data_IF_624682620540
#
_entry.id   IF_624682620540
#
_cell.length_a   1.000
_cell.length_b   1.000
_cell.length_c   1.000
_cell.angle_alpha   90.00
_cell.angle_beta   90.00
_cell.angle_gamma   90.00
#
_symmetry.space_group_name_H-M   'P 1'
#
loop_
_entity.id
_entity.type
_entity.pdbx_description
1 polymer ?
#
# COMPACT_ATOMS: atom_id res chain seq x y z
N UNK A 1 -37.37 19.91 -24.65
CA UNK A 1 -37.07 18.48 -24.78
C UNK A 1 -35.74 17.96 -25.59
N UNK A 2 -34.81 17.31 -25.13
CA UNK A 2 -33.87 16.69 -25.77
C UNK A 2 -32.68 16.08 -24.85
N UNK A 3 -33.42 14.69 -24.75
CA UNK A 3 -32.49 13.71 -23.94
C UNK A 3 -31.24 13.32 -24.72
N UNK A 4 -30.37 13.74 -23.70
CA UNK A 4 -28.81 13.17 -23.94
C UNK A 4 -28.86 11.81 -24.93
N UNK A 5 -28.27 11.19 -25.89
CA UNK A 5 -28.10 10.28 -26.37
C UNK A 5 -26.33 10.51 -26.61
N UNK A 6 -25.37 10.38 -25.72
CA UNK A 6 -23.96 10.33 -26.28
C UNK A 6 -23.00 9.57 -25.24
N UNK A 7 -24.09 8.96 -24.16
CA UNK A 7 -22.83 8.25 -22.91
C UNK A 7 -22.95 7.00 -23.30
N UNK A 8 -23.42 6.52 -23.81
CA UNK A 8 -23.69 4.76 -23.99
C UNK A 8 -22.74 4.14 -25.00
N UNK A 9 -22.50 4.49 -26.43
CA UNK A 9 -21.80 3.67 -27.19
C UNK A 9 -20.34 4.00 -26.60
N UNK A 10 -19.82 4.83 -26.03
CA UNK A 10 -18.04 4.49 -25.74
C UNK A 10 -18.08 3.64 -24.44
N UNK A 11 -19.22 3.18 -23.49
CA UNK A 11 -18.71 2.26 -22.46
C UNK A 11 -19.40 0.56 -23.15
N UNK A 12 -20.04 0.38 -24.16
CA UNK A 12 -20.44 -0.69 -25.05
C UNK A 12 -19.97 -1.69 -25.50
N UNK A 13 -18.55 -1.31 -26.09
CA UNK A 13 -17.81 -1.92 -27.33
C UNK A 13 -16.39 -2.07 -26.66
N UNK A 14 -15.74 -1.40 -25.95
CA UNK A 14 -14.64 -2.01 -24.80
C UNK A 14 -14.63 -2.54 -23.74
N UNK A 15 -16.20 -2.42 -23.03
CA UNK A 15 -16.38 -3.44 -21.82
C UNK A 15 -16.76 -4.46 -21.83
N UNK A 16 -17.39 -5.36 -22.70
CA UNK A 16 -17.71 -6.21 -22.86
C UNK A 16 -16.83 -7.50 -23.01
N UNK A 17 -16.08 -7.55 -24.00
CA UNK A 17 -15.26 -8.32 -24.54
C UNK A 17 -13.74 -8.59 -23.37
N UNK A 18 -13.60 -7.03 -22.83
CA UNK A 18 -12.50 -7.07 -21.65
C UNK A 18 -12.75 -7.39 -20.40
N UNK A 19 -14.24 -7.35 -20.17
CA UNK A 19 -14.75 -8.03 -19.17
C UNK A 19 -14.80 -9.51 -18.65
N UNK A 20 -15.36 -9.64 -19.99
CA UNK A 20 -15.14 -11.19 -20.08
C UNK A 20 -14.44 -12.34 -20.03
N UNK A 21 -13.15 -11.67 -20.85
CA UNK A 21 -12.11 -12.10 -20.68
C UNK A 21 -11.37 -11.93 -19.31
N UNK A 22 -11.84 -10.76 -18.80
CA UNK A 22 -11.17 -10.83 -17.03
C UNK A 22 -12.06 -11.42 -16.24
N UNK A 23 -13.30 -11.89 -16.29
CA UNK A 23 -13.80 -12.79 -15.67
C UNK A 23 -12.92 -14.43 -15.82
N UNK A 24 -13.19 -14.78 -17.04
CA UNK A 24 -12.67 -15.65 -17.31
C UNK A 24 -10.63 -15.84 -16.90
N UNK A 25 -10.15 -15.16 -16.90
CA UNK A 25 -9.13 -15.46 -16.31
C UNK A 25 -8.75 -15.02 -14.61
N UNK A 26 -9.94 -14.25 -14.31
CA UNK A 26 -10.14 -14.14 -12.67
C UNK A 26 -10.36 -15.94 -12.36
N UNK A 27 -11.12 -16.34 -12.91
CA UNK A 27 -11.65 -17.97 -12.56
C UNK A 27 -10.32 -18.77 -12.85
N UNK A 28 -9.56 -18.56 -13.71
CA UNK A 28 -8.04 -19.61 -13.51
C UNK A 28 -7.18 -19.13 -12.68
N UNK A 29 -7.01 -17.84 -12.20
CA UNK A 29 -6.18 -17.20 -11.22
C UNK A 29 -5.59 -18.12 -9.81
N UNK A 30 -7.15 -18.49 -9.13
CA UNK A 30 -6.62 -18.94 -7.74
C UNK A 30 -6.03 -20.34 -8.19
N UNK A 31 -5.97 -21.47 -9.35
CA UNK A 31 -5.83 -22.38 -9.44
C UNK A 31 -4.30 -22.41 -9.92
N UNK A 32 -3.98 -21.63 -11.05
CA UNK A 32 -2.70 -20.90 -11.40
C UNK A 32 -1.62 -20.60 -10.72
N UNK A 33 -2.45 -19.85 -9.41
CA UNK A 33 -1.25 -19.45 -8.41
C UNK A 33 -0.86 -20.48 -7.40
N UNK A 34 -1.82 -21.44 -7.29
CA UNK A 34 -1.62 -22.74 -5.87
C UNK A 34 -0.28 -23.69 -7.25
N UNK A 35 -0.61 -23.95 -7.95
CA UNK A 35 -0.28 -24.64 -9.00
C UNK A 35 1.42 -23.87 -9.80
N UNK A 36 1.41 -23.05 -9.91
CA UNK A 36 2.89 -22.04 -9.96
C UNK A 36 3.41 -21.65 -8.70
N UNK A 37 2.83 -21.74 -7.64
CA UNK A 37 3.40 -21.70 -6.30
C UNK A 37 4.82 -22.12 -6.59
N UNK A 38 6.56 -21.10 -6.23
CA UNK A 38 7.47 -21.76 -6.17
C UNK A 38 7.83 -23.06 -4.93
N UNK A 39 7.89 -24.40 -5.68
CA UNK A 39 8.56 -25.70 -4.87
C UNK A 39 9.58 -25.07 -3.38
N UNK A 40 9.09 -24.44 -2.43
CA UNK A 40 9.69 -24.09 -1.47
C UNK A 40 10.82 -25.05 -1.25
N UNK A 41 12.10 -24.50 -1.44
CA UNK A 41 13.35 -25.02 -1.43
C UNK A 41 13.64 -24.81 0.42
N UNK A 42 13.66 -26.39 0.83
CA UNK A 42 13.59 -27.17 2.13
C UNK A 42 14.84 -26.22 2.88
N UNK A 43 15.66 -25.60 2.28
CA UNK A 43 17.00 -24.94 2.86
C UNK A 43 16.82 -23.54 3.27
N UNK A 44 15.92 -22.59 3.91
CA UNK A 44 15.75 -21.36 4.21
C UNK A 44 15.09 -21.24 6.02
N UNK A 45 14.77 -22.65 6.57
CA UNK A 45 13.96 -22.68 7.57
C UNK A 45 14.72 -23.02 8.24
N UNK A 46 15.80 -23.33 8.32
CA UNK A 46 16.93 -23.54 9.69
C UNK A 46 17.55 -22.23 9.91
N UNK A 47 17.61 -20.97 9.41
CA UNK A 47 18.65 -19.40 9.31
C UNK A 47 16.81 -18.47 9.82
N UNK A 48 15.50 -18.98 9.84
CA UNK A 48 15.04 -18.11 9.98
C UNK A 48 15.00 -16.82 10.92
N UNK A 49 15.29 -17.78 12.31
CA UNK A 49 15.44 -16.95 12.93
C UNK A 49 16.48 -15.70 13.36
N UNK A 50 17.93 -16.43 12.69
CA UNK A 50 18.95 -15.39 12.86
C UNK A 50 18.56 -14.19 11.61
N UNK A 51 17.86 -14.51 10.27
CA UNK A 51 17.63 -13.55 9.30
C UNK A 51 16.48 -12.36 9.88
N UNK A 52 15.58 -13.31 10.52
CA UNK A 52 14.49 -11.67 11.16
C UNK A 52 15.48 -11.20 11.94
N UNK A 53 16.01 -11.95 13.30
CA UNK A 53 17.16 -11.00 14.09
C UNK A 53 17.63 -9.89 13.44
N UNK A 54 18.54 -10.21 12.22
CA UNK A 54 19.71 -9.39 11.46
C UNK A 54 18.66 -8.53 10.94
N UNK A 55 17.77 -8.50 10.01
CA UNK A 55 16.56 -7.75 9.60
C UNK A 55 15.99 -6.66 10.40
N UNK A 56 15.17 -6.94 11.90
CA UNK A 56 15.10 -6.34 12.55
C UNK A 56 16.44 -5.27 13.49
N UNK A 57 17.19 -5.89 13.43
CA UNK A 57 18.88 -4.83 14.45
C UNK A 57 18.72 -4.14 12.99
N UNK A 58 18.85 -4.08 11.56
CA UNK A 58 18.92 -3.41 10.70
C UNK A 58 17.56 -2.42 10.50
N UNK A 59 16.65 -2.82 10.75
CA UNK A 59 15.24 -2.04 10.78
C UNK A 59 15.56 -1.07 11.97
N UNK A 60 15.69 -1.24 12.72
CA UNK A 60 16.40 -0.63 14.14
C UNK A 60 17.38 0.18 13.94
N UNK A 61 17.99 0.05 13.41
CA UNK A 61 19.20 1.14 12.71
C UNK A 61 18.67 2.35 12.75
N UNK A 62 17.79 1.97 11.27
CA UNK A 62 17.77 3.08 10.39
C UNK A 62 16.23 3.52 10.93
N UNK A 63 15.45 3.18 11.69
CA UNK A 63 14.48 3.91 12.44
C UNK A 63 15.29 4.92 13.63
N UNK A 64 16.48 4.19 14.25
CA UNK A 64 17.33 5.37 14.92
C UNK A 64 17.65 6.40 13.97
N UNK A 65 18.15 6.38 13.06
CA UNK A 65 18.51 7.55 11.65
C UNK A 65 17.65 7.96 11.38
N UNK A 66 16.17 7.87 11.41
CA UNK A 66 14.73 8.46 11.05
C UNK A 66 15.09 9.43 12.20
N UNK A 67 14.87 8.85 13.51
CA UNK A 67 14.59 9.73 14.58
C UNK A 67 15.62 10.90 15.00
N UNK A 68 17.34 10.62 14.78
CA UNK A 68 17.82 11.51 15.14
C UNK A 68 18.17 12.43 14.27
N UNK A 69 17.45 12.55 12.63
CA UNK A 69 17.62 13.44 11.54
C UNK A 69 16.30 14.01 11.61
N UNK A 70 16.00 13.95 12.43
CA UNK A 70 14.20 14.73 12.79
C UNK A 70 13.21 14.66 11.62
N UNK A 71 13.20 13.24 11.31
CA UNK A 71 12.20 12.73 10.24
C UNK A 71 11.31 12.53 10.69
N UNK A 72 11.07 12.38 11.98
CA UNK A 72 9.69 11.40 12.73
C UNK A 72 8.53 12.39 12.29
N UNK A 73 9.05 13.18 11.47
CA UNK A 73 7.53 14.53 11.09
C UNK A 73 7.06 14.01 9.56
N UNK A 74 7.84 12.85 9.03
CA UNK A 74 7.60 12.30 8.09
C UNK A 74 8.80 12.92 6.57
N UNK A 75 9.46 13.67 6.69
CA UNK A 75 10.21 14.02 5.92
C UNK A 75 11.24 13.52 5.32
N UNK A 76 11.22 12.97 3.93
CA UNK A 76 12.63 12.91 3.19
C UNK A 76 13.06 13.99 2.45
N UNK A 77 14.54 13.95 3.81
CA UNK A 77 15.59 15.16 3.61
C UNK A 77 16.57 14.26 2.91
N UNK A 78 16.84 15.06 1.54
CA UNK A 78 18.26 14.68 0.78
C UNK A 78 19.28 16.07 1.56
N UNK A 79 20.50 15.21 2.00
CA UNK A 79 21.74 15.74 2.56
C UNK A 79 22.92 15.85 1.50
N UNK A 80 23.80 16.78 1.50
CA UNK A 80 24.57 16.81 0.67
C UNK A 80 26.46 15.74 1.71
N UNK A 81 26.69 15.55 0.89
CA UNK A 81 28.38 15.30 1.65
C UNK A 81 28.71 15.45 2.99
N UNK A 82 28.52 16.97 3.43
CA UNK A 82 29.09 17.70 4.20
C UNK A 82 27.84 18.06 5.46
N UNK A 83 26.53 16.84 5.09
CA UNK A 83 25.64 16.63 6.01
C UNK A 83 24.52 17.99 5.79
N UNK A 84 24.66 19.16 5.13
CA UNK A 84 23.92 19.91 5.29
C UNK A 84 22.76 19.76 3.95
N UNK A 85 21.62 19.89 4.55
CA UNK A 85 20.00 19.42 3.91
C UNK A 85 19.90 19.80 2.51
N UNK A 86 19.55 19.58 1.30
CA UNK A 86 19.85 20.07 0.15
C UNK A 86 17.86 20.34 -0.38
N UNK A 87 17.65 19.48 0.27
CA UNK A 87 15.73 19.50 0.15
C UNK A 87 15.18 18.46 1.19
N UNK A 88 13.75 19.22 1.63
CA UNK A 88 13.02 18.17 2.49
C UNK A 88 11.68 18.55 1.61
N UNK A 89 11.06 17.31 1.50
CA UNK A 89 10.02 16.97 0.89
C UNK A 89 9.04 15.56 0.88
N UNK A 90 7.78 15.76 0.88
CA UNK A 90 6.86 14.37 0.76
C UNK A 90 7.25 13.64 2.33
N UNK A 91 5.90 13.96 3.35
CA UNK A 91 5.57 13.86 4.63
C UNK A 91 4.99 12.31 4.83
N UNK A 92 3.93 13.08 4.30
CA UNK A 92 2.37 12.23 5.07
C UNK A 92 2.28 10.88 4.27
N UNK A 93 2.77 10.10 3.18
CA UNK A 93 3.02 9.10 2.42
C UNK A 93 3.92 8.34 3.87
N UNK A 94 4.82 8.75 3.74
CA UNK A 94 6.17 8.15 4.30
C UNK A 94 6.07 7.78 6.15
N UNK A 95 5.89 9.13 6.49
CA UNK A 95 5.04 8.97 8.65
C UNK A 95 4.16 7.98 8.42
N UNK A 96 3.13 7.70 7.05
CA UNK A 96 1.78 6.35 7.56
C UNK A 96 2.57 5.37 7.54
N UNK A 97 3.71 4.93 6.49
CA UNK A 97 4.36 3.44 6.04
C UNK A 97 5.17 3.73 7.32
N UNK A 98 5.95 4.41 7.93
CA UNK A 98 6.64 4.12 8.51
C UNK A 98 5.91 4.02 10.55
N UNK A 99 4.80 4.68 10.93
CA UNK A 99 3.34 4.28 11.42
C UNK A 99 3.58 2.81 11.29
N UNK A 100 2.79 2.27 10.19
CA UNK A 100 2.33 1.35 10.02
C UNK A 100 3.66 0.00 10.21
N UNK A 101 4.83 0.28 9.82
CA UNK A 101 5.97 -0.59 9.97
C UNK A 101 6.34 -0.60 11.79
N UNK A 102 6.42 0.42 12.30
CA UNK A 102 6.62 0.06 13.52
C UNK A 102 5.33 -0.47 14.42
N UNK A 103 4.34 -0.38 14.13
CA UNK A 103 3.12 -1.37 15.37
C UNK A 103 3.39 -2.95 14.17
N UNK A 104 3.91 -2.91 13.05
CA UNK A 104 4.01 -4.28 13.03
C UNK A 104 5.15 -5.15 13.01
N UNK A 105 6.13 -4.43 13.72
CA UNK A 105 7.30 -4.71 14.27
C UNK A 105 7.51 -4.88 15.92
N UNK A 106 6.00 -4.45 16.24
CA UNK A 106 5.93 -4.63 17.61
C UNK A 106 6.36 -3.05 18.31
N UNK A 107 6.88 -2.50 17.88
CA UNK A 107 7.70 -0.99 18.74
C UNK A 107 6.32 -0.08 18.74
N UNK A 108 5.47 -0.14 19.70
CA UNK A 108 4.08 0.47 20.03
C UNK A 108 4.39 1.76 20.16
N UNK A 109 5.50 1.79 21.22
CA UNK A 109 5.74 3.25 22.01
C UNK A 109 6.12 4.59 20.92
N UNK A 110 6.83 4.08 20.23
CA UNK A 110 7.82 4.60 18.94
C UNK A 110 6.25 4.97 17.83
N UNK A 111 5.65 3.60 17.49
CA UNK A 111 4.39 3.95 16.58
C UNK A 111 3.12 4.63 16.87
N UNK A 112 3.54 5.18 18.06
CA UNK A 112 2.05 6.11 19.16
C UNK A 112 3.56 7.68 19.02
N UNK A 113 3.92 7.72 18.71
CA UNK A 113 5.13 8.43 18.68
C UNK A 113 5.09 9.55 17.57
N UNK A 114 5.66 8.43 16.63
CA UNK A 114 4.83 8.32 14.74
C UNK A 114 4.17 8.91 14.41
N UNK A 115 2.75 8.83 15.19
CA UNK A 115 0.88 8.55 14.94
C UNK A 115 0.70 10.00 15.17
N UNK A 116 1.25 10.46 16.73
CA UNK A 116 1.20 11.82 17.34
C UNK A 116 1.41 12.79 16.48
N UNK A 117 2.39 12.89 15.75
CA UNK A 117 3.13 13.53 14.97
C UNK A 117 2.31 13.86 13.75
N UNK A 118 1.75 12.90 13.03
CA UNK A 118 0.91 12.93 11.19
C UNK A 118 0.07 13.54 12.17
N UNK A 119 -0.66 13.25 13.41
CA UNK A 119 -2.07 13.95 13.43
C UNK A 119 -2.19 15.25 14.43
N UNK A 120 -0.74 15.39 14.83
CA UNK A 120 -0.87 16.90 14.83
C UNK A 120 -0.18 17.97 13.94
N UNK A 121 0.65 17.73 13.28
CA UNK A 121 1.58 18.27 12.04
C UNK A 121 1.01 18.10 11.02
N UNK A 122 0.29 17.51 9.94
CA UNK A 122 -0.12 17.07 9.11
C UNK A 122 -2.02 17.29 8.95
N UNK A 123 -2.25 17.63 9.63
CA UNK A 123 -3.98 18.14 9.28
C UNK A 123 -3.56 19.83 9.71
N UNK A 124 -3.66 20.56 9.01
CA UNK A 124 -3.68 22.08 9.29
C UNK A 124 -4.81 22.41 8.33
N UNK A 125 -5.24 23.55 9.02
CA UNK A 125 -6.63 24.83 8.32
C UNK A 125 -7.50 23.98 7.44
N UNK A 126 -7.78 22.75 8.84
CA UNK A 126 -8.82 21.45 8.27
C UNK A 126 -8.75 20.98 7.04
N UNK A 127 -7.78 20.60 6.73
CA UNK A 127 -6.40 20.14 5.39
C UNK A 127 -4.97 18.64 5.78
N UNK A 128 -5.72 17.74 5.07
CA UNK A 128 -4.13 17.15 5.35
C UNK A 128 -3.20 17.96 4.14
N UNK A 129 -2.11 17.89 4.99
CA UNK A 129 -1.13 18.97 4.32
C UNK A 129 0.02 18.08 4.23
N UNK A 130 1.00 18.18 3.33
CA UNK A 130 2.48 17.96 3.09
C UNK A 130 3.37 18.39 4.06
N UNK A 131 4.22 18.28 4.89
CA UNK A 131 5.40 19.03 5.84
C UNK A 131 5.05 20.54 5.13
N UNK A 132 5.71 21.18 6.17
CA UNK A 132 5.54 22.96 6.11
C UNK A 132 7.20 23.10 5.16
N UNK A 133 7.73 22.43 5.13
CA UNK A 133 9.29 22.56 4.53
C UNK A 133 9.34 22.13 2.95
N UNK A 134 7.95 21.66 2.71
CA UNK A 134 7.72 21.29 1.27
C UNK A 134 7.25 22.33 0.65
N UNK A 135 8.15 22.59 -0.88
CA UNK A 135 7.77 23.89 -1.26
C UNK A 135 6.10 23.77 -1.65
N UNK A 136 5.58 22.41 -1.82
CA UNK A 136 4.14 22.47 -2.21
C UNK A 136 3.10 21.96 -1.09
N UNK A 137 2.09 22.63 -0.52
CA UNK A 137 1.54 21.93 0.56
C UNK A 137 0.45 21.11 0.52
N UNK A 138 -0.14 21.19 -0.82
CA UNK A 138 -1.06 20.32 -1.04
C UNK A 138 -0.52 18.73 -1.19
N UNK A 139 -1.75 17.87 -0.48
CA UNK A 139 -1.85 16.50 -0.27
C UNK A 139 -2.26 16.11 -1.76
N UNK A 140 -1.41 14.76 -1.49
CA UNK A 140 -1.97 13.97 -3.59
C UNK A 140 -2.42 12.35 -2.83
N UNK A 141 -3.17 12.15 -3.58
CA UNK A 141 -3.65 11.00 -3.79
C UNK A 141 -2.87 9.77 -3.20
N UNK A 142 -1.64 9.47 -3.54
CA UNK A 142 -0.40 8.64 -2.27
C UNK A 142 -0.30 8.91 -1.01
N UNK A 143 0.00 9.71 -0.99
CA UNK A 143 -0.24 10.45 0.33
C UNK A 143 -1.46 9.82 1.34
N UNK A 144 -2.98 10.21 1.01
CA UNK A 144 -3.90 9.36 1.43
C UNK A 144 -4.27 8.15 1.44
N UNK A 145 -3.80 7.76 0.44
CA UNK A 145 -3.55 5.75 0.33
C UNK A 145 -2.61 5.62 1.59
N UNK A 146 -1.39 6.35 1.91
CA UNK A 146 -0.67 6.24 2.81
C UNK A 146 -1.14 6.58 4.18
N UNK A 147 -2.07 7.79 4.61
CA UNK A 147 -2.42 7.79 5.84
C UNK A 147 -3.98 6.88 5.96
N UNK A 148 -4.39 6.34 4.86
CA UNK A 148 -5.55 5.39 4.83
C UNK A 148 -4.86 3.92 5.44
N UNK A 149 -3.36 3.18 4.96
CA UNK A 149 -2.86 2.48 5.78
C UNK A 149 -2.57 2.60 7.02
N UNK A 150 -1.95 3.73 7.65
CA UNK A 150 -1.57 3.80 8.99
C UNK A 150 -3.16 3.88 9.16
N UNK A 151 -4.25 4.29 9.50
CA UNK A 151 -5.73 4.30 10.02
C UNK A 151 -6.00 3.05 9.95
N UNK A 152 -5.32 2.09 8.92
CA UNK A 152 -6.32 0.94 9.02
C UNK A 152 -5.42 -0.02 9.96
N UNK A 153 -4.60 0.11 10.96
CA UNK A 153 -3.89 0.15 11.85
C UNK A 153 -4.56 0.22 13.43
N UNK A 154 -5.23 1.64 13.12
CA UNK A 154 -6.49 1.90 14.46
C UNK A 154 -5.40 2.12 15.50
N UNK A 155 -4.70 3.05 14.95
CA UNK A 155 -3.95 4.18 16.36
C UNK A 155 -4.76 4.86 16.99
N UNK A 156 -4.38 5.30 18.32
CA UNK A 156 -4.70 5.89 19.50
C UNK A 156 -5.12 6.99 18.48
N UNK A 157 -6.45 7.34 19.02
CA UNK A 157 -7.10 8.81 18.13
C UNK A 157 -7.37 8.35 16.47
N UNK A 158 -7.94 7.25 16.34
CA UNK A 158 -7.98 6.84 14.99
C UNK A 158 -9.26 7.43 14.46
N UNK A 159 -10.31 7.38 15.67
CA UNK A 159 -11.59 7.86 15.43
C UNK A 159 -11.93 9.39 15.07
N UNK A 160 -11.24 10.26 15.70
CA UNK A 160 -10.86 11.43 15.36
C UNK A 160 -10.06 11.96 14.28
N UNK A 161 -9.40 11.45 13.67
CA UNK A 161 -8.63 11.17 12.41
C UNK A 161 -9.38 10.94 11.40
N UNK A 162 -10.14 9.89 11.66
CA UNK A 162 -10.68 9.35 10.47
C UNK A 162 -11.89 10.33 10.37
N UNK A 163 -12.74 10.50 11.15
CA UNK A 163 -13.62 11.90 10.55
C UNK A 163 -13.23 12.95 9.86
N UNK A 164 -11.93 13.48 10.53
CA UNK A 164 -11.13 15.19 9.67
C UNK A 164 -11.17 14.31 8.13
N UNK A 165 -10.73 13.14 8.29
CA UNK A 165 -10.10 13.30 6.71
C UNK A 165 -11.59 12.68 6.00
N UNK A 166 -12.73 12.46 6.49
CA UNK A 166 -14.45 11.82 5.84
C UNK A 166 -14.95 13.36 6.00
N UNK A 167 -14.03 14.24 6.74
CA UNK A 167 -14.76 15.61 6.69
C UNK A 167 -14.65 16.37 5.31
N UNK A 168 -13.44 16.37 5.53
CA UNK A 168 -12.40 17.02 4.22
C UNK A 168 -13.19 16.24 2.90
N UNK A 169 -13.34 15.05 2.96
CA UNK A 169 -14.01 14.71 1.17
C UNK A 169 -15.14 15.12 1.30
N UNK A 170 -15.96 15.42 2.25
CA UNK A 170 -17.16 15.87 2.06
C UNK A 170 -17.60 17.03 1.85
N UNK A 171 -16.68 18.17 2.37
CA UNK A 171 -16.78 19.38 2.02
C UNK A 171 -16.33 19.74 0.63
N UNK A 172 -15.51 19.09 0.13
CA UNK A 172 -14.49 19.38 -1.11
C UNK A 172 -15.49 18.96 -2.15
N UNK A 173 -16.82 17.91 -1.85
CA UNK A 173 -17.21 17.26 -3.00
C UNK A 173 -16.91 15.84 -3.65
N UNK A 174 -16.05 14.98 -2.51
CA UNK A 174 -15.18 13.95 -3.04
C UNK A 174 -13.97 14.24 -3.10
N UNK A 175 -13.27 15.57 -2.60
CA UNK A 175 -11.60 15.83 -3.01
C UNK A 175 -11.31 15.65 -1.71
N UNK A 176 -9.60 14.97 -2.02
CA UNK A 176 -9.13 14.92 -0.73
C UNK A 176 -8.26 16.39 -0.63
N UNK A 177 -8.08 16.81 -1.72
CA UNK A 177 -7.43 18.68 -1.75
C UNK A 177 -8.14 19.37 -2.68
N UNK A 178 -7.49 20.61 -2.87
CA UNK A 178 -7.91 21.64 -3.53
C UNK A 178 -7.23 21.32 -4.91
N UNK A 179 -6.32 21.10 -5.10
CA UNK A 179 -5.84 20.64 -5.84
C UNK A 179 -6.30 19.84 -7.50
N UNK A 180 -5.65 19.72 -8.75
CA UNK A 180 -5.96 19.23 -9.83
C UNK A 180 -6.91 18.03 -9.42
N UNK A 181 -8.18 17.81 -10.38
CA UNK A 181 -9.25 16.84 -10.14
C UNK A 181 -8.61 15.61 -10.50
N UNK A 182 -7.68 15.97 -10.98
CA UNK A 182 -7.19 14.05 -11.55
C UNK A 182 -6.17 13.42 -10.66
N UNK A 183 -5.38 14.30 -9.79
CA UNK A 183 -4.71 14.30 -8.73
C UNK A 183 -5.42 14.00 -7.48
N UNK A 184 -6.46 14.58 -6.81
CA UNK A 184 -6.99 14.85 -6.06
C UNK A 184 -8.37 14.00 -5.34
N UNK A 185 -9.42 14.02 -6.56
CA UNK A 185 -10.58 13.27 -6.47
C UNK A 185 -10.48 11.84 -6.01
N UNK A 186 -10.98 11.49 -4.96
CA UNK A 186 -11.01 9.87 -4.37
C UNK A 186 -11.63 9.35 -5.09
N UNK A 187 -10.99 8.04 -5.79
CA UNK A 187 -11.40 7.33 -6.65
C UNK A 187 -12.46 5.79 -6.09
N UNK A 188 -12.92 5.38 -6.81
CA UNK A 188 -14.17 4.34 -6.40
C UNK A 188 -13.71 3.24 -5.56
N UNK A 189 -12.46 3.03 -5.68
CA UNK A 189 -11.52 1.69 -4.66
C UNK A 189 -11.09 2.13 -3.78
N UNK A 190 -11.00 3.82 -3.47
CA UNK A 190 -11.03 4.68 -2.51
C UNK A 190 -11.76 4.54 -1.28
N UNK A 191 -12.70 4.92 -1.76
CA UNK A 191 -14.05 4.98 -1.33
C UNK A 191 -14.91 3.89 -1.01
N UNK A 192 -14.56 2.59 -1.48
CA UNK A 192 -15.04 1.60 -0.97
C UNK A 192 -14.50 1.26 -0.02
N UNK A 193 -13.00 1.40 0.55
CA UNK A 193 -11.93 1.14 1.39
C UNK A 193 -12.31 2.02 2.88
N UNK A 194 -12.40 3.04 2.32
CA UNK A 194 -13.21 4.50 3.44
C UNK A 194 -14.13 3.92 3.80
N UNK A 195 -15.57 3.06 3.02
CA UNK A 195 -16.41 2.76 3.58
C UNK A 195 -16.64 1.80 4.53
N UNK A 196 -15.46 0.96 4.41
CA UNK A 196 -15.22 -0.69 5.17
C UNK A 196 -14.46 -0.13 6.45
N UNK A 197 -13.73 0.68 6.43
CA UNK A 197 -13.14 1.30 7.22
C UNK A 197 -14.49 1.89 8.27
N UNK A 198 -15.38 3.16 7.67
CA UNK A 198 -16.41 3.26 8.29
C UNK A 198 -17.48 2.24 8.47
N UNK A 199 -18.07 1.45 8.39
CA UNK A 199 -18.73 0.84 8.87
C UNK A 199 -18.12 -0.68 10.05
N UNK A 200 -16.79 -0.79 9.85
CA UNK A 200 -16.40 -1.70 10.90
C UNK A 200 -16.35 -0.51 12.00
N UNK A 201 -16.15 0.50 12.23
CA UNK A 201 -16.39 1.57 13.46
C UNK A 201 -18.00 1.69 14.24
N UNK A 202 -18.64 1.08 13.42
CA UNK A 202 -19.96 1.27 13.46
C UNK A 202 -20.82 2.61 12.59
N UNK A 203 -20.36 3.19 11.82
CA UNK A 203 -21.14 4.22 11.11
C UNK A 203 -22.15 3.33 10.54
N UNK A 204 -23.11 3.73 9.90
CA UNK A 204 -23.98 3.40 9.21
C UNK A 204 -23.86 3.64 7.42
N UNK A 205 -23.73 3.32 6.37
CA UNK A 205 -24.01 3.47 5.27
C UNK A 205 -24.74 4.90 4.84
N UNK A 206 -25.85 5.18 5.22
CA UNK A 206 -26.41 6.64 5.03
C UNK A 206 -25.92 7.78 5.43
N UNK A 207 -24.92 7.64 6.54
CA UNK A 207 -24.39 8.82 7.40
C UNK A 207 -22.79 8.78 6.33
N UNK A 208 -22.22 8.23 5.65
CA UNK A 208 -21.29 8.29 5.00
C UNK A 208 -21.19 9.39 3.97
N UNK A 209 -20.86 10.22 3.52
CA UNK A 209 -20.74 11.07 2.51
C UNK A 209 -21.10 10.17 0.93
N UNK A 210 -21.72 11.31 0.07
CA UNK A 210 -22.27 9.97 -1.07
C UNK A 210 -20.98 9.55 -2.32
N UNK A 211 -20.04 10.34 -1.80
CA UNK A 211 -18.82 9.89 -2.36
C UNK A 211 -18.21 8.57 -2.34
N UNK A 212 -18.28 8.51 -0.84
CA UNK A 212 -17.87 7.14 -0.31
C UNK A 212 -18.85 6.07 -0.08
N UNK A 213 -20.34 6.17 0.15
CA UNK A 213 -20.93 5.56 -0.13
C UNK A 213 -21.23 4.87 -1.00
N UNK A 214 -20.97 5.65 -2.53
CA UNK A 214 -21.04 4.91 -3.91
C UNK A 214 -19.94 4.30 -4.38
N UNK A 215 -18.90 4.15 -3.49
CA UNK A 215 -17.80 3.57 -3.65
C UNK A 215 -17.85 1.97 -4.27
N UNK A 216 -17.03 1.26 -4.86
CA UNK A 216 -16.58 0.17 -5.39
C UNK A 216 -15.28 -0.12 -5.72
N UNK A 217 -14.73 -1.29 -5.24
CA UNK A 217 -13.29 -1.86 -5.57
C UNK A 217 -13.47 -1.89 -7.49
N UNK A 218 -12.52 -1.89 -8.16
CA UNK A 218 -12.47 -1.65 -8.84
C UNK A 218 -10.69 -2.15 -9.51
N UNK A 219 -10.02 -2.55 -8.83
CA UNK A 219 -8.59 -2.64 -8.45
C UNK A 219 -8.02 -3.86 -9.73
N UNK A 220 -8.86 -4.92 -9.49
CA UNK A 220 -9.04 -5.94 -11.05
C UNK A 220 -8.43 -5.63 -12.05
N UNK A 221 -9.51 -4.64 -12.66
CA UNK A 221 -9.73 -4.03 -14.07
C UNK A 221 -8.39 -2.68 -14.00
N UNK A 222 -8.57 -2.06 -12.73
CA UNK A 222 -6.66 -1.08 -12.93
C UNK A 222 -5.29 -1.86 -12.93
N UNK A 223 -5.66 -2.56 -12.32
CA UNK A 223 -4.21 -3.59 -12.22
C UNK A 223 -4.25 -4.55 -13.80
N UNK A 224 -5.29 -4.61 -14.42
CA UNK A 224 -5.44 -5.17 -15.78
C UNK A 224 -4.55 -4.37 -16.48
N UNK A 225 -5.24 -2.74 -16.64
CA UNK A 225 -4.28 -1.66 -17.63
C UNK A 225 -3.29 -0.81 -16.94
N UNK A 226 -3.21 -1.20 -15.55
CA UNK A 226 -1.67 -0.33 -15.05
C UNK A 226 -0.57 -1.06 -15.86
N UNK A 227 0.40 0.19 -15.87
CA UNK A 227 1.46 -0.10 -16.49
C UNK A 227 2.76 0.02 -15.29
N UNK A 228 4.09 -0.83 -15.41
CA UNK A 228 4.97 -0.71 -14.12
C UNK A 228 5.33 0.66 -13.72
N UNK A 229 5.26 0.58 -12.47
CA UNK A 229 6.22 1.91 -11.40
C UNK A 229 4.99 2.12 -10.73
N UNK A 230 4.78 3.75 -10.22
CA UNK A 230 3.90 4.29 -9.62
C UNK A 230 2.39 4.19 -9.18
N UNK A 231 1.61 4.10 -10.38
CA UNK A 231 0.12 3.52 -10.10
C UNK A 231 0.15 1.63 -9.99
N UNK A 232 1.14 1.17 -9.95
CA UNK A 232 0.89 -0.17 -10.00
C UNK A 232 1.44 -0.11 -8.40
N UNK A 233 1.84 0.36 -8.14
CA UNK A 233 2.08 0.56 -6.40
C UNK A 233 1.39 0.91 -5.82
N UNK A 234 0.74 1.80 -5.94
CA UNK A 234 -0.43 2.56 -5.60
C UNK A 234 -2.03 1.53 -5.52
N UNK A 235 -1.51 0.80 -6.56
CA UNK A 235 -2.96 -0.48 -6.82
C UNK A 235 -2.11 -1.45 -5.72
N UNK A 236 -0.88 -2.04 -5.61
CA UNK A 236 -0.30 -2.78 -4.61
C UNK A 236 -0.80 -2.06 -2.91
N UNK A 237 -0.64 -1.02 -2.71
CA UNK A 237 -1.08 -0.20 -1.32
C UNK A 237 -2.41 -1.00 -1.08
N UNK A 238 -3.03 -0.08 -2.46
CA UNK A 238 -4.49 -0.47 -2.06
C UNK A 238 -5.03 -2.06 -1.62
N UNK A 239 -4.21 -3.10 -2.62
CA UNK A 239 -4.49 -4.20 -2.25
C UNK A 239 -4.23 -4.40 -1.13
N UNK A 240 -2.90 -4.41 -0.56
CA UNK A 240 -2.52 -4.61 0.90
C UNK A 240 -3.68 -4.21 1.51
N UNK A 241 -4.20 -2.86 1.69
CA UNK A 241 -5.04 -2.15 2.71
C UNK A 241 -5.98 -3.16 2.79
N UNK A 242 -6.76 -3.56 1.83
CA UNK A 242 -7.82 -3.92 1.83
C UNK A 242 -7.51 -5.60 2.59
N UNK A 243 -6.28 -6.10 2.18
CA UNK A 243 -6.35 -7.54 3.39
C UNK A 243 -6.20 -7.15 4.37
N UNK A 244 -5.75 -6.04 5.21
CA UNK A 244 -5.63 -5.95 6.19
C UNK A 244 -7.21 -5.88 7.14
N UNK A 245 -8.02 -4.85 6.16
CA UNK A 245 -9.35 -4.34 6.88
C UNK A 245 -9.85 -6.18 7.01
N UNK A 246 -10.00 -7.00 6.50
CA UNK A 246 -10.46 -8.06 6.22
C UNK A 246 -9.98 -9.18 7.26
N UNK A 247 -8.52 -9.23 7.45
CA UNK A 247 -7.86 -9.79 8.70
C UNK A 247 -8.89 -9.27 9.70
N UNK A 248 -8.62 -7.89 9.81
CA UNK A 248 -9.19 -7.43 11.63
C UNK A 248 -10.97 -8.04 11.45
N UNK A 249 -11.15 -7.33 10.23
CA UNK A 249 -12.96 -7.36 10.10
C UNK A 249 -13.64 -8.19 9.49
N UNK A 250 -12.89 -9.83 9.37
CA UNK A 250 -13.35 -10.72 8.52
C UNK A 250 -15.47 -10.56 8.05
N UNK A 251 -16.02 -9.70 8.42
CA UNK A 251 -17.57 -9.57 8.21
C UNK A 251 -18.19 -8.63 7.11
N UNK A 252 -16.82 -7.74 6.81
CA UNK A 252 -17.18 -6.57 6.28
C UNK A 252 -16.70 -7.45 4.51
N UNK A 253 -17.96 -6.78 3.63
CA UNK A 253 -17.78 -7.55 2.46
C UNK A 253 -17.70 -6.35 1.58
N UNK A 254 -16.38 -6.62 0.68
CA UNK A 254 -16.01 -5.27 -0.08
C UNK A 254 -16.71 -5.35 -1.51
N UNK A 255 -17.55 -3.97 -1.83
CA UNK A 255 -18.26 -4.83 -3.19
C UNK A 255 -17.07 -4.55 -4.30
N UNK A 256 -17.41 -4.94 -5.20
CA UNK A 256 -16.23 -4.72 -6.63
C UNK A 256 -17.10 -4.82 -7.87
N UNK A 257 -16.93 -4.34 -8.42
CA UNK A 257 -17.23 -4.02 -10.36
C UNK A 257 -17.66 -5.12 -10.65
N UNK A 258 -16.68 -6.22 -10.12
CA UNK A 258 -16.82 -7.70 -10.88
C UNK A 258 -17.89 -8.89 -9.66
N UNK A 259 -17.80 -8.34 -8.70
CA UNK A 259 -18.92 -8.84 -7.79
C UNK A 259 -20.27 -8.29 -7.93
N UNK A 260 -20.55 -7.23 -8.48
CA UNK A 260 -21.87 -6.51 -9.33
C UNK A 260 -22.29 -7.78 -10.18
N UNK A 261 -21.66 -8.34 -10.68
CA UNK A 261 -21.96 -9.21 -11.68
C UNK A 261 -22.08 -10.96 -11.48
N UNK A 262 -21.37 -11.20 -9.93
CA UNK A 262 -21.94 -11.95 -9.71
C UNK A 262 -22.66 -12.79 -9.35
N UNK A 263 -23.57 -11.91 -9.54
CA UNK A 263 -25.03 -12.27 -9.46
C UNK A 263 -26.10 -13.04 -10.05
N UNK A 264 -25.34 -13.20 -11.29
CA UNK A 264 -25.47 -14.56 -12.19
C UNK A 264 -24.83 -15.60 -11.79
N UNK A 265 -23.96 -15.99 -11.61
CA UNK A 265 -23.12 -17.28 -11.33
C UNK A 265 -22.80 -17.65 -9.78
N UNK A 266 -23.27 -18.56 -9.09
CA UNK A 266 -23.04 -18.63 -7.61
C UNK A 266 -22.24 -20.24 -7.08
N UNK A 267 -21.99 -20.85 -8.39
CA UNK A 267 -21.82 -22.18 -7.94
C UNK A 267 -19.65 -22.60 -7.91
N UNK A 268 -19.35 -21.59 -7.22
CA UNK A 268 -17.92 -21.52 -6.94
C UNK A 268 -17.12 -21.43 -5.52
N UNK A 269 -16.81 -22.48 -4.91
CA UNK A 269 -16.71 -22.62 -3.83
C UNK A 269 -15.00 -21.82 -2.74
N UNK A 270 -14.62 -21.13 -3.54
CA UNK A 270 -14.14 -19.88 -3.00
C UNK A 270 -14.89 -18.48 -3.34
N UNK A 271 -14.53 -17.52 -2.49
CA UNK A 271 -15.71 -16.34 -2.59
C UNK A 271 -14.70 -15.91 -3.57
N UNK A 272 -15.82 -15.17 -5.16
CA UNK A 272 -14.92 -14.29 -5.74
C UNK A 272 -14.43 -13.14 -5.67
N UNK A 273 -14.48 -12.82 -4.63
CA UNK A 273 -13.56 -11.67 -3.79
C UNK A 273 -12.18 -12.20 -3.75
N UNK A 274 -12.14 -13.25 -3.24
CA UNK A 274 -10.67 -13.88 -3.00
C UNK A 274 -9.93 -14.41 -4.23
N UNK A 275 -10.76 -14.68 -5.07
CA UNK A 275 -10.28 -14.68 -6.81
C UNK A 275 -9.59 -13.62 -7.35
N UNK A 276 -10.87 -12.28 -7.28
CA UNK A 276 -10.03 -10.90 -7.76
C UNK A 276 -8.90 -10.37 -6.83
N UNK A 277 -9.00 -10.72 -5.65
CA UNK A 277 -7.36 -10.35 -4.84
C UNK A 277 -6.03 -11.01 -5.12
N UNK A 278 -5.97 -12.44 -5.55
CA UNK A 278 -5.32 -13.18 -6.06
C UNK A 278 -5.18 -12.53 -7.50
N UNK A 279 -5.81 -12.41 -8.01
CA UNK A 279 -5.82 -11.91 -9.92
C UNK A 279 -5.04 -10.66 -9.54
N UNK A 280 -5.45 -9.79 -9.09
CA UNK A 280 -5.16 -8.24 -8.76
C UNK A 280 -3.12 -8.47 -8.32
N UNK A 281 -2.96 -9.28 -7.41
CA UNK A 281 -1.52 -9.97 -6.73
C UNK A 281 -1.05 -10.59 -7.96
N UNK A 282 -1.56 -11.30 -8.98
CA UNK A 282 -0.88 -11.77 -10.04
C UNK A 282 -0.58 -10.59 -10.84
N UNK A 283 -1.51 -10.32 -11.49
CA UNK A 283 -1.20 -9.12 -12.61
C UNK A 283 0.14 -7.95 -11.84
N UNK A 284 0.39 -7.44 -10.90
CA UNK A 284 1.16 -6.67 -10.22
C UNK A 284 2.57 -7.39 -10.43
N UNK A 285 2.73 -8.77 -10.09
CA UNK A 285 3.40 -9.78 -9.85
C UNK A 285 4.28 -9.65 -11.51
N UNK A 286 3.16 -10.44 -12.58
CA UNK A 286 3.59 -10.31 -13.62
C UNK A 286 4.54 -9.14 -14.48
N UNK A 287 3.93 -7.74 -13.80
CA UNK A 287 4.41 -6.92 -14.01
C UNK A 287 5.57 -6.07 -13.85
N UNK A 288 6.27 -6.63 -12.56
CA UNK A 288 7.59 -6.72 -12.10
C UNK A 288 7.82 -7.70 -10.85
N UNK A 289 8.34 -8.75 -11.58
CA UNK A 289 8.70 -10.16 -10.75
C UNK A 289 9.65 -9.64 -9.91
N UNK A 290 10.68 -8.66 -10.06
CA UNK A 290 11.92 -8.41 -9.02
C UNK A 290 11.02 -7.55 -8.12
N UNK A 291 9.94 -7.05 -8.10
CA UNK A 291 9.59 -6.08 -6.84
C UNK A 291 8.96 -7.27 -5.53
N UNK A 292 9.82 -7.17 -4.86
CA UNK A 292 9.45 -8.12 -3.18
C UNK A 292 8.03 -7.91 -2.72
N UNK A 293 7.99 -6.27 -2.90
CA UNK A 293 6.71 -6.07 -2.50
C UNK A 293 4.93 -7.20 -3.12
N UNK A 294 5.29 -6.95 -4.57
CA UNK A 294 4.35 -7.46 -5.48
C UNK A 294 4.24 -9.18 -5.05
N UNK A 295 6.04 -9.59 -5.31
CA UNK A 295 5.83 -10.87 -4.93
C UNK A 295 4.84 -11.83 -3.57
N UNK A 296 5.45 -10.48 -2.53
CA UNK A 296 4.82 -10.66 -1.23
C UNK A 296 2.98 -10.57 -1.30
N UNK A 297 2.58 -10.24 -1.83
CA UNK A 297 1.30 -9.91 -2.33
C UNK A 297 0.60 -10.55 -2.61
N UNK A 298 1.63 -10.96 -4.15
CA UNK A 298 1.02 -12.72 -4.45
C UNK A 298 1.03 -14.32 -3.90
N UNK A 299 2.40 -14.36 -3.05
CA UNK A 299 2.40 -15.35 -2.25
C UNK A 299 1.20 -14.95 -0.93
N UNK A 300 0.91 -13.61 -0.55
CA UNK A 300 -0.16 -13.71 0.86
C UNK A 300 -1.71 -13.93 0.36
N UNK A 301 -1.72 -13.70 -0.98
CA UNK A 301 -3.08 -13.69 -1.46
C UNK A 301 -3.57 -15.11 -1.91
N UNK A 302 -2.41 -16.21 -2.39
CA UNK A 302 -2.26 -17.33 -2.73
C UNK A 302 -2.81 -18.06 -1.67
N UNK A 303 -2.52 -17.90 -0.15
CA UNK A 303 -2.58 -18.60 0.64
C UNK A 303 -1.12 -19.11 1.09
N UNK A 304 0.29 -18.59 0.16
CA UNK A 304 1.26 -20.05 0.21
C UNK A 304 2.17 -19.02 0.46
N UNK A 305 2.59 -17.82 1.77
CA UNK A 305 3.05 -16.86 2.35
C UNK A 305 3.93 -17.25 3.58
N UNK A 306 4.39 -18.61 3.41
CA UNK A 306 5.28 -19.74 4.28
C UNK A 306 6.15 -18.95 5.12
N UNK A 307 6.57 -19.23 6.15
CA UNK A 307 7.89 -18.89 6.55
C UNK A 307 8.92 -18.60 5.70
N UNK A 308 9.35 -20.49 5.04
CA UNK A 308 10.32 -20.55 3.82
C UNK A 308 10.20 -19.68 2.93
N UNK A 309 9.10 -19.06 2.29
CA UNK A 309 8.68 -17.97 1.73
C UNK A 309 9.26 -16.31 2.21
N UNK A 310 8.97 -16.72 3.50
CA UNK A 310 9.54 -14.96 3.93
C UNK A 310 10.87 -15.20 3.98
N UNK A 311 11.17 -16.18 4.44
CA UNK A 311 13.21 -16.18 4.62
C UNK A 311 13.63 -15.70 3.19
N UNK A 312 13.12 -15.89 1.99
CA UNK A 312 12.99 -16.21 0.95
C UNK A 312 13.76 -14.88 0.58
N UNK A 313 12.41 -13.90 0.61
CA UNK A 313 12.09 -12.54 0.29
C UNK A 313 13.01 -11.69 1.09
N UNK A 314 13.10 -12.37 2.39
CA UNK A 314 13.45 -11.14 3.18
C UNK A 314 15.25 -11.47 3.04
N UNK A 315 16.39 -12.76 2.31
CA UNK A 315 17.62 -12.87 1.99
C UNK A 315 17.68 -11.95 1.42
N UNK A 316 16.68 -11.85 0.40
CA UNK A 316 16.83 -10.60 -1.09
C UNK A 316 16.76 -9.71 -0.54
N UNK A 317 15.94 -9.46 0.41
CA UNK A 317 16.11 -7.95 0.72
C UNK A 317 17.37 -7.30 1.30
N UNK A 318 17.53 -8.21 2.18
CA UNK A 318 19.10 -8.33 3.14
C UNK A 318 20.32 -8.03 1.90
N UNK A 319 19.96 -8.51 0.73
CA UNK A 319 21.30 -8.67 -0.37
C UNK A 319 20.81 -7.48 -1.14
N UNK A 320 19.86 -6.94 -1.15
CA UNK A 320 19.77 -5.48 -2.10
C UNK A 320 20.52 -4.67 -1.38
N UNK A 321 21.68 -4.16 -2.90
CA UNK A 321 22.93 -2.63 -2.67
C UNK A 321 22.26 -1.56 -2.26
N UNK A 322 20.93 -1.38 -2.60
CA UNK A 322 20.11 -0.26 -2.12
C UNK A 322 19.86 0.30 -0.61
N UNK A 323 19.92 -1.22 0.74
CA UNK A 323 19.94 -1.33 1.37
C UNK A 323 21.25 -1.80 2.32
N UNK A 324 22.33 -0.57 2.47
CA UNK A 324 23.71 -0.80 2.93
C UNK A 324 23.79 -1.39 4.43
N UNK A 325 24.54 -2.05 5.29
CA UNK A 325 24.47 -3.22 5.88
C UNK A 325 24.54 -1.76 7.36
N UNK A 326 25.67 -0.86 7.07
CA UNK A 326 25.94 -0.32 8.48
C UNK A 326 25.13 1.58 7.71
N UNK A 327 24.86 1.72 7.04
CA UNK A 327 24.09 3.24 6.99
C UNK A 327 23.05 3.20 5.94
N UNK A 328 22.14 4.44 5.77
CA UNK A 328 21.19 4.96 5.29
C UNK A 328 21.58 4.87 3.48
N UNK A 329 20.98 4.66 2.95
CA UNK A 329 21.00 4.76 1.50
C UNK A 329 21.21 6.02 0.67
N UNK A 330 22.16 6.28 0.17
CA UNK A 330 22.20 7.73 -0.59
C UNK A 330 21.85 7.34 -1.70
N UNK A 331 21.86 8.54 -2.50
CA UNK A 331 21.14 8.82 -3.91
C UNK A 331 22.23 7.98 -4.73
N UNK A 332 23.25 7.48 -4.56
CA UNK A 332 24.32 6.90 -5.85
C UNK A 332 23.98 5.31 -5.52
N UNK A 333 23.55 4.88 -4.02
CA UNK A 333 22.95 3.27 -3.61
C UNK A 333 21.69 3.48 -4.23
N UNK A 334 21.01 4.23 -4.81
CA UNK A 334 19.45 4.22 -4.70
C UNK A 334 19.37 4.38 -6.58
N UNK A 335 19.21 3.21 -7.29
CA UNK A 335 18.70 3.66 -8.66
C UNK A 335 17.49 4.72 -8.89
N UNK A 336 16.79 4.97 -7.83
CA UNK A 336 15.35 5.28 -7.81
C UNK A 336 15.43 5.97 -6.16
N UNK A 337 14.50 7.50 -6.63
CA UNK A 337 14.25 8.07 -5.26
C UNK A 337 13.68 6.96 -4.43
N UNK A 338 12.37 6.26 -5.21
CA UNK A 338 11.20 5.07 -4.43
C UNK A 338 11.53 3.97 -4.65
N UNK A 339 11.84 3.11 -3.68
CA UNK A 339 12.00 1.55 -4.50
C UNK A 339 10.35 1.14 -4.55
N UNK A 340 9.54 1.12 -3.90
CA UNK A 340 8.43 0.84 -4.42
C UNK A 340 7.20 1.86 -4.87
N UNK A 341 8.37 3.21 -6.24
CA UNK A 341 7.18 3.41 -7.08
C UNK A 341 7.68 3.83 -8.37
N UNK A 342 8.47 2.73 -8.19
CA UNK A 342 9.13 3.19 -10.03
C UNK A 342 9.46 1.30 -10.31
N UNK A 343 9.27 1.37 -11.74
CA UNK A 343 9.70 -0.21 -12.35
C UNK A 343 11.17 -1.09 -11.69
N UNK A 344 11.41 -2.10 -11.62
CA UNK A 344 12.62 -2.98 -11.55
C UNK A 344 13.39 -2.53 -12.37
N UNK A 345 13.03 -2.66 -13.79
CA UNK A 345 13.93 -2.03 -14.71
C UNK A 345 14.51 -0.40 -15.04
N UNK A 346 13.68 0.06 -14.42
CA UNK A 346 14.07 1.69 -14.40
C UNK A 346 15.29 2.16 -13.42
N UNK A 347 15.64 0.39 -12.52
CA UNK A 347 16.78 0.17 -11.04
C UNK A 347 18.35 0.09 -12.22
N UNK A 348 17.97 0.08 -13.48
CA UNK A 348 19.38 -0.01 -14.44
C UNK A 348 20.40 0.57 -15.01
N UNK A 349 19.73 1.88 -14.72
CA UNK A 349 20.61 3.31 -15.41
C UNK A 349 20.82 4.52 -14.50
N UNK A 350 21.41 4.91 -13.96
CA UNK A 350 21.90 6.27 -14.00
C UNK A 350 23.10 6.63 -13.97
N UNK A 351 23.79 6.98 -15.34
CA UNK A 351 25.24 7.51 -15.50
C UNK A 351 25.49 8.68 -14.30
N UNK A 352 26.93 8.52 -13.78
CA UNK A 352 28.12 9.46 -13.42
C UNK A 352 27.41 10.38 -12.38
N UNK A 353 27.26 9.76 -11.20
CA UNK A 353 27.16 10.31 -10.16
C UNK A 353 28.08 11.68 -9.35
N UNK A 354 27.09 13.07 -9.15
CA UNK A 354 27.44 14.12 -8.98
C UNK A 354 26.71 14.63 -7.58
N UNK A 355 25.77 13.46 -7.03
CA UNK A 355 25.16 14.09 -5.72
C UNK A 355 25.16 12.86 -4.89
N UNK A 356 25.73 13.40 -3.73
CA UNK A 356 25.34 12.24 -2.25
C UNK A 356 24.38 12.50 -1.67
N UNK A 357 23.27 12.09 -1.78
CA UNK A 357 22.03 13.02 -1.31
C UNK A 357 22.08 11.21 0.17
N UNK A 358 21.71 11.46 1.18
CA UNK A 358 21.16 10.54 2.26
C UNK A 358 19.97 10.73 2.22
N UNK A 359 19.15 9.66 1.93
CA UNK A 359 17.75 9.40 2.00
C UNK A 359 17.42 8.05 3.18
N UNK A 360 15.80 8.08 3.16
CA UNK A 360 15.58 7.48 4.54
C UNK A 360 14.45 6.21 4.05
N UNK A 361 15.45 5.08 5.00
CA UNK A 361 14.98 3.70 4.21
C UNK A 361 13.34 3.15 4.63
N UNK A 362 12.83 3.70 4.71
CA UNK A 362 11.42 3.58 5.14
C UNK A 362 10.93 2.14 4.56
N UNK A 363 11.19 1.95 3.43
CA UNK A 363 10.65 1.18 2.53
C UNK A 363 11.29 -0.31 2.76
N UNK A 364 12.60 -0.35 3.19
CA UNK A 364 13.11 -1.31 4.21
C UNK A 364 12.01 -1.10 5.18
N UNK A 365 12.21 -0.72 6.08
CA UNK A 365 11.58 -0.79 7.36
C UNK A 365 9.83 -1.66 7.29
N UNK A 366 9.50 -1.17 6.03
CA UNK A 366 8.18 -1.45 5.61
C UNK A 366 8.64 -2.80 5.30
N UNK A 367 8.93 -3.32 4.38
CA UNK A 367 9.16 -4.82 3.77
C UNK A 367 9.68 -5.69 5.30
N UNK A 368 10.92 -4.91 5.91
CA UNK A 368 11.09 -6.37 7.18
C UNK A 368 9.78 -6.53 8.01
N UNK A 369 8.96 -5.16 8.19
CA UNK A 369 7.99 -5.42 8.99
C UNK A 369 7.00 -6.40 8.22
N UNK A 370 6.51 -6.55 7.38
CA UNK A 370 5.78 -6.96 6.40
C UNK A 370 6.32 -8.86 6.39
N UNK A 371 7.49 -8.89 5.96
CA UNK A 371 8.17 -10.35 6.72
C UNK A 371 8.30 -10.74 7.48
N UNK A 372 8.40 -9.78 8.53
CA UNK A 372 8.99 -10.51 9.89
C UNK A 372 7.84 -10.17 10.87
N UNK A 373 6.15 -9.76 10.65
CA UNK A 373 5.41 -10.01 10.93
C UNK A 373 4.99 -11.50 11.65
N UNK A 374 4.60 -11.32 12.75
CA UNK A 374 4.38 -12.88 13.61
C UNK A 374 2.97 -13.05 12.90
N UNK A 375 3.06 -14.74 12.53
CA UNK A 375 1.72 -15.33 12.09
C UNK A 375 0.50 -15.21 12.76
N UNK A 376 -0.16 -14.26 12.55
CA UNK A 376 -1.40 -13.67 13.29
C UNK A 376 -1.82 -15.16 13.23
N UNK A 377 -2.36 -15.73 14.80
CA UNK A 377 -3.09 -17.10 15.43
C UNK A 377 -4.03 -16.86 14.20
N UNK A 378 -3.86 -18.01 13.41
CA UNK A 378 -5.09 -18.68 12.57
C UNK A 378 -5.66 -19.24 13.99
N UNK A 379 -6.68 -18.39 14.08
CA UNK A 379 -8.23 -18.91 14.59
C UNK A 379 -8.12 -20.33 14.08
N UNK A 380 -7.82 -21.60 14.83
CA UNK A 380 -8.46 -22.73 14.12
C UNK A 380 -9.79 -23.06 13.92
N UNK A 381 -9.85 -23.62 12.38
CA UNK A 381 -10.89 -24.96 12.54
C UNK A 381 -11.34 -25.75 13.91
N UNK A 382 -11.54 -25.30 14.76
CA UNK A 382 -12.04 -26.18 15.93
C UNK A 382 -13.80 -26.15 15.42
N UNK A 383 -13.72 -27.74 14.99
CA UNK A 383 -15.09 -28.35 14.82
C UNK A 383 -16.24 -27.49 15.94
#
# INVERSE_FOLDING_TARGET
MRKKVYSLVLLGTFTAGGLIAGLSMLECSLHYLEAKAPAARVQSHADWPSLVHLARERAWLYEQAIERDHLSQGMVVNRSIRGKIEGACDSLMFSSLRTVALFKLGQDVEADRAWSHIAQKAYDKRRWVRHPDCKWQASSRDMIVGLMAALSQEPVGFADSFVRLLNVIERTGGSIDDGPFYVSRVSPGMAEILKNMAIAQGYREEQLPTVIRMGFVTLEFDTLVVTPGYRAHLNALMLWIELELIQRHPELEMRSLSGLLDGINSDWGSTFTARRRAFAAEQLFKLDPKNIFFEYLYLRTAGILTRTAKAELLQRLLAMPQFPEGRLPNDCDRPADYLWQRRSTEYERVKACRTVAIFHGVDFLWMVALLTEPESPQRGRGN
#
